data_IF_340614332438
#
_entry.id   IF_340614332438
#
_cell.length_a   1.000
_cell.length_b   1.000
_cell.length_c   1.000
_cell.angle_alpha   90.00
_cell.angle_beta   90.00
_cell.angle_gamma   90.00
#
_symmetry.space_group_name_H-M   'P 1'
#
loop_
_entity.id
_entity.type
_entity.pdbx_description
1 polymer ?
#
# COMPACT_ATOMS: atom_id res chain seq x y z
N UNK A 1 -11.45 18.62 -6.66
CA UNK A 1 -10.20 18.11 -6.15
C UNK A 1 -9.62 17.33 -6.78
N UNK A 2 -8.24 17.74 -6.87
CA UNK A 2 -7.43 16.80 -7.18
C UNK A 2 -7.07 15.81 -6.18
N UNK A 3 -7.50 14.39 -6.82
CA UNK A 3 -7.05 12.86 -6.09
C UNK A 3 -5.46 12.74 -6.59
N UNK A 4 -4.96 12.41 -5.52
CA UNK A 4 -3.37 12.12 -5.65
C UNK A 4 -3.19 10.82 -5.51
N UNK A 5 -1.97 9.88 -5.46
CA UNK A 5 -1.15 8.96 -4.99
C UNK A 5 -0.50 9.45 -5.02
N UNK A 6 1.15 8.14 -4.31
CA UNK A 6 1.96 8.54 -3.66
C UNK A 6 2.78 7.19 -4.53
N UNK A 7 4.23 7.28 -4.81
CA UNK A 7 4.99 6.14 -5.39
C UNK A 7 6.17 6.23 -4.39
N UNK A 8 6.59 4.55 -4.08
CA UNK A 8 7.78 4.28 -3.56
C UNK A 8 8.74 3.94 -4.11
N UNK A 9 9.87 4.37 -4.14
CA UNK A 9 10.93 3.50 -5.41
C UNK A 9 12.02 3.37 -4.16
N UNK A 10 12.59 1.57 -4.63
CA UNK A 10 13.53 0.90 -4.28
C UNK A 10 14.29 0.92 -5.21
N UNK A 11 15.90 0.80 -4.99
CA UNK A 11 16.79 1.30 -6.04
C UNK A 11 17.74 -0.12 -6.10
N UNK A 12 17.44 -0.71 -4.88
CA UNK A 12 17.91 -1.89 -4.46
C UNK A 12 17.09 -3.24 -5.49
N UNK A 13 15.88 -3.04 -5.23
CA UNK A 13 14.97 -4.02 -5.57
C UNK A 13 14.39 -4.05 -7.01
N UNK A 14 14.66 -2.41 -7.16
CA UNK A 14 13.85 -2.18 -8.37
C UNK A 14 12.76 -2.65 -8.36
N UNK A 15 12.17 -1.69 -7.72
CA UNK A 15 10.57 -1.77 -7.52
C UNK A 15 9.52 -0.21 -7.15
N UNK A 16 8.84 0.09 -8.00
CA UNK A 16 7.82 1.09 -7.58
C UNK A 16 6.81 0.48 -6.94
N UNK A 17 6.39 1.03 -5.87
CA UNK A 17 5.28 0.71 -4.89
C UNK A 17 4.19 1.82 -5.10
N UNK A 18 2.61 1.35 -5.17
CA UNK A 18 2.12 2.35 -5.03
C UNK A 18 1.44 2.68 -3.90
N UNK A 19 0.92 3.81 -3.26
CA UNK A 19 0.24 4.06 -2.40
C UNK A 19 -0.61 5.05 -2.57
N UNK A 20 -1.80 4.88 -1.68
CA UNK A 20 -3.02 6.05 -2.16
C UNK A 20 -2.32 7.11 -1.14
N UNK A 21 -2.80 8.56 -1.31
CA UNK A 21 -2.32 9.88 -1.05
C UNK A 21 -2.60 9.87 0.64
N UNK A 22 -1.86 10.70 1.32
CA UNK A 22 -1.72 10.87 2.99
C UNK A 22 -1.57 11.59 3.24
N UNK A 23 -2.15 12.35 3.71
CA UNK A 23 -1.82 14.14 4.53
C UNK A 23 -1.86 14.09 5.59
N UNK A 24 -1.70 13.32 6.97
CA UNK A 24 -1.91 13.21 8.42
C UNK A 24 -0.40 12.88 8.57
N UNK A 25 0.01 12.70 10.14
CA UNK A 25 1.49 12.34 10.72
C UNK A 25 2.05 11.45 9.78
N UNK A 26 3.17 11.71 9.05
CA UNK A 26 4.27 10.63 8.66
C UNK A 26 4.17 9.67 9.17
N UNK A 27 4.36 9.92 10.84
CA UNK A 27 4.31 8.71 12.01
C UNK A 27 3.40 7.65 12.22
N UNK A 28 2.05 8.05 11.28
CA UNK A 28 1.04 7.16 11.15
C UNK A 28 0.74 6.90 10.03
N UNK A 29 1.48 6.85 8.67
CA UNK A 29 1.54 6.41 7.60
C UNK A 29 1.75 4.67 8.00
N UNK A 30 0.76 4.07 8.26
CA UNK A 30 1.10 2.85 8.06
C UNK A 30 1.25 1.97 7.19
N UNK A 31 0.78 2.35 6.09
CA UNK A 31 1.00 1.85 4.90
C UNK A 31 2.17 1.93 3.96
N UNK A 32 2.37 2.76 3.92
CA UNK A 32 4.39 3.35 4.29
C UNK A 32 4.89 2.51 5.07
N UNK A 33 4.59 2.99 6.75
CA UNK A 33 5.22 2.16 6.79
C UNK A 33 5.49 0.60 6.83
N UNK A 34 4.59 -0.31 6.33
CA UNK A 34 4.48 -1.60 6.24
C UNK A 34 5.66 -1.86 4.84
N UNK A 35 5.37 -1.00 3.91
CA UNK A 35 6.15 -1.37 2.50
C UNK A 35 7.84 -0.79 3.06
N UNK A 36 8.15 0.07 3.71
CA UNK A 36 9.68 0.12 4.21
C UNK A 36 10.06 -0.77 4.66
N UNK A 37 9.20 -1.61 5.83
CA UNK A 37 9.30 -3.00 6.17
C UNK A 37 9.74 -4.24 5.71
N UNK A 38 9.32 -3.72 4.09
CA UNK A 38 9.45 -5.06 3.31
C UNK A 38 11.08 -4.63 2.46
N UNK A 39 11.43 -3.64 2.17
CA UNK A 39 12.87 -3.08 1.62
C UNK A 39 13.58 -3.18 2.49
N UNK A 40 13.90 -4.14 3.13
CA UNK A 40 14.76 -5.25 3.78
C UNK A 40 15.88 -6.01 3.33
N UNK A 41 17.35 -6.16 3.64
CA UNK A 41 18.28 -6.98 3.19
C UNK A 41 17.97 -7.70 4.14
N UNK A 42 18.33 -9.21 3.62
CA UNK A 42 18.51 -10.60 4.47
C UNK A 42 18.88 -10.01 5.90
N UNK A 43 20.25 -9.68 6.20
CA UNK A 43 20.96 -9.37 7.25
C UNK A 43 20.53 -8.09 8.06
N UNK A 44 18.80 -7.28 7.46
CA UNK A 44 18.14 -6.33 8.45
C UNK A 44 18.29 -4.72 8.09
N UNK A 45 19.43 -4.63 6.97
CA UNK A 45 19.52 -3.13 6.82
C UNK A 45 18.97 -2.95 5.79
N UNK A 46 18.39 -1.70 5.96
CA UNK A 46 17.33 -1.21 4.83
C UNK A 46 17.91 -1.05 3.11
N UNK A 47 16.75 -1.15 2.42
CA UNK A 47 17.37 -0.60 1.26
C UNK A 47 17.88 0.36 0.66
N UNK A 48 18.10 1.37 -0.37
CA UNK A 48 18.55 2.52 -0.84
C UNK A 48 17.01 3.01 -0.88
N UNK A 49 16.55 3.62 -0.05
CA UNK A 49 15.22 4.26 -0.32
C UNK A 49 14.83 5.63 -1.30
N UNK A 50 14.63 5.69 -2.41
CA UNK A 50 14.38 7.25 -2.89
C UNK A 50 12.78 8.03 -2.86
N UNK A 51 12.82 9.04 -2.73
CA UNK A 51 12.45 9.90 -2.68
C UNK A 51 10.35 9.40 -2.64
N UNK A 52 9.37 9.80 -1.91
CA UNK A 52 8.13 9.40 -2.05
C UNK A 52 7.54 10.62 -2.96
N UNK A 53 7.11 10.29 -4.38
CA UNK A 53 6.70 11.34 -5.11
C UNK A 53 5.24 11.17 -4.68
N UNK A 54 4.59 12.62 -4.85
CA UNK A 54 3.36 12.33 -5.31
C UNK A 54 2.98 12.94 -6.82
N UNK A 55 1.70 11.78 -7.50
CA UNK A 55 1.42 12.29 -8.69
C UNK A 55 -0.13 12.50 -8.34
N UNK A 56 -0.38 13.46 -9.63
CA UNK A 56 -1.75 13.41 -9.59
C UNK A 56 -2.44 12.03 -10.14
N UNK A 57 -3.83 11.43 -9.61
CA UNK A 57 -3.83 9.80 -9.93
C UNK A 57 -4.74 9.87 -10.94
N UNK A 58 -5.38 11.21 -11.49
CA UNK A 58 -5.97 11.49 -13.14
C UNK A 58 -4.88 11.22 -13.90
N UNK A 59 -3.75 11.19 -13.74
CA UNK A 59 -2.52 10.80 -14.91
C UNK A 59 -1.87 9.95 -14.70
N UNK A 60 -1.96 9.75 -13.65
CA UNK A 60 -1.61 7.91 -12.99
C UNK A 60 -2.15 6.62 -13.72
N UNK A 61 -3.84 6.73 -13.64
CA UNK A 61 -4.93 6.11 -14.13
C UNK A 61 -4.90 6.32 -16.36
N UNK A 62 -4.22 7.15 -16.23
CA UNK A 62 -3.92 7.20 -17.84
C UNK A 62 -2.55 6.39 -18.58
N UNK A 63 -2.89 5.52 -19.48
CA UNK A 63 -1.67 4.51 -19.27
C UNK A 63 -0.61 5.31 -19.86
N UNK A 64 -1.23 6.32 -21.24
CA UNK A 64 0.05 7.01 -21.57
C UNK A 64 0.55 8.03 -20.79
N UNK A 65 0.26 8.58 -20.11
CA UNK A 65 0.75 9.67 -18.69
C UNK A 65 1.44 9.07 -18.40
N UNK A 66 0.78 7.47 -17.79
CA UNK A 66 1.88 6.65 -16.83
C UNK A 66 3.13 6.42 -17.36
N UNK A 67 3.19 5.92 -18.18
CA UNK A 67 3.98 5.47 -19.38
C UNK A 67 5.34 6.93 -19.41
N UNK A 68 4.96 8.06 -19.76
CA UNK A 68 5.40 9.07 -19.60
C UNK A 68 6.35 9.63 -18.28
N UNK A 69 5.30 9.34 -17.08
CA UNK A 69 5.52 9.56 -15.85
C UNK A 69 6.79 8.83 -15.50
N UNK A 70 6.65 6.85 -15.75
CA UNK A 70 7.53 6.47 -15.56
C UNK A 70 9.11 6.79 -16.21
N UNK A 71 9.01 6.74 -17.85
CA UNK A 71 9.58 7.44 -18.64
C UNK A 71 10.44 8.28 -17.70
N UNK A 72 10.25 9.67 -17.54
CA UNK A 72 10.79 10.59 -16.94
C UNK A 72 11.69 10.33 -15.53
N UNK A 73 10.93 9.73 -14.55
CA UNK A 73 11.33 8.88 -13.42
C UNK A 73 12.96 8.15 -14.00
N UNK A 74 12.56 7.67 -15.15
CA UNK A 74 14.00 6.52 -15.36
C UNK A 74 15.38 7.43 -15.50
N UNK A 75 14.84 8.43 -16.73
CA UNK A 75 15.26 9.66 -16.47
C UNK A 75 16.51 10.29 -15.37
N UNK A 76 15.82 10.52 -14.64
CA UNK A 76 16.14 11.80 -13.55
C UNK A 76 16.89 10.96 -12.34
N UNK A 77 16.15 9.33 -12.47
CA UNK A 77 16.79 8.94 -11.03
C UNK A 77 17.96 7.88 -11.69
N UNK A 78 18.58 8.35 -13.20
CA UNK A 78 20.00 7.74 -13.63
C UNK A 78 19.81 6.43 -14.17
N UNK A 79 20.49 5.83 -15.10
CA UNK A 79 20.95 4.64 -15.42
C UNK A 79 21.36 3.85 -14.57
N UNK A 80 20.64 3.43 -13.36
CA UNK A 80 21.01 2.81 -12.23
C UNK A 80 21.20 1.42 -12.53
N UNK A 81 21.45 0.94 -13.90
CA UNK A 81 21.03 -0.71 -14.34
C UNK A 81 19.90 -1.29 -14.23
N UNK A 82 18.57 -0.53 -13.50
CA UNK A 82 17.35 -1.02 -12.95
C UNK A 82 16.71 -1.58 -14.78
N UNK A 83 16.25 -2.89 -14.59
CA UNK A 83 15.34 -3.65 -15.64
C UNK A 83 14.29 -2.79 -15.82
N UNK A 84 13.95 -2.86 -17.48
CA UNK A 84 12.91 -2.32 -17.71
C UNK A 84 11.48 -2.92 -16.43
N UNK A 85 11.28 -4.20 -16.20
CA UNK A 85 10.35 -4.39 -15.25
C UNK A 85 10.26 -3.65 -13.81
N UNK A 86 11.47 -3.17 -13.67
CA UNK A 86 11.60 -3.15 -12.08
C UNK A 86 10.46 -1.98 -11.81
N UNK A 87 9.86 -1.09 -13.06
CA UNK A 87 9.16 0.03 -12.99
C UNK A 87 7.84 -0.13 -13.42
N UNK A 88 7.10 -1.66 -13.71
CA UNK A 88 6.35 -1.78 -13.48
C UNK A 88 5.38 -1.86 -11.87
N UNK A 89 4.91 -0.68 -11.86
CA UNK A 89 4.42 -0.66 -10.44
C UNK A 89 3.52 -0.87 -10.15
N UNK A 90 3.99 -2.10 -8.49
CA UNK A 90 3.30 -2.85 -8.01
C UNK A 90 1.99 -2.60 -6.79
N UNK A 91 0.96 -2.73 -7.30
CA UNK A 91 0.23 -2.45 -6.05
C UNK A 91 0.14 -4.13 -5.15
N UNK A 92 1.42 -4.00 -4.27
CA UNK A 92 1.66 -5.28 -3.41
C UNK A 92 0.53 -5.32 -2.44
N UNK A 93 -0.04 -4.30 -1.73
CA UNK A 93 -0.91 -4.79 -0.38
C UNK A 93 -2.54 -5.06 -1.60
N UNK A 94 -2.24 -5.02 -2.80
CA UNK A 94 -3.54 -5.29 -3.64
C UNK A 94 -3.36 -6.85 -4.03
N UNK A 95 -2.02 -6.93 -4.29
CA UNK A 95 -1.73 -8.66 -5.06
C UNK A 95 -1.65 -9.43 -3.93
N UNK A 96 -1.18 -8.94 -2.85
CA UNK A 96 -1.21 -9.77 -1.17
C UNK A 96 -2.70 -10.13 -0.73
N UNK A 97 -3.62 -8.79 -0.91
CA UNK A 97 -5.00 -9.35 -0.99
C UNK A 97 -5.69 -10.36 -1.96
N UNK A 98 -5.18 -10.13 -3.37
CA UNK A 98 -5.49 -10.87 -4.36
C UNK A 98 -5.27 -12.28 -4.32
N UNK A 99 -4.12 -12.69 -3.73
CA UNK A 99 -3.29 -13.76 -3.33
C UNK A 99 -4.03 -14.70 -2.51
N UNK A 100 -4.10 -13.99 -0.86
CA UNK A 100 -5.28 -14.17 0.08
C UNK A 100 -6.61 -14.65 -0.42
N UNK A 101 -7.01 -13.99 -0.91
CA UNK A 101 -9.16 -14.23 -1.90
C UNK A 101 -8.49 -15.25 -3.26
N UNK A 102 -7.91 -15.57 -3.26
CA UNK A 102 -7.34 -16.88 -4.37
C UNK A 102 -7.44 -18.18 -3.43
N UNK A 103 -6.92 -18.02 -2.44
CA UNK A 103 -6.34 -19.14 -1.38
C UNK A 103 -7.74 -19.39 -1.25
N UNK A 104 -8.45 -18.64 -0.99
CA UNK A 104 -9.74 -18.55 -0.12
C UNK A 104 -11.17 -18.94 -1.51
N UNK A 105 -10.65 -19.86 -2.57
CA UNK A 105 -11.34 -19.85 -3.67
C UNK A 105 -12.09 -18.52 -3.71
N UNK A 106 -11.47 -17.78 -3.85
CA UNK A 106 -12.48 -16.50 -4.44
C UNK A 106 -13.77 -16.14 -3.91
N UNK A 107 -14.35 -16.55 -3.04
CA UNK A 107 -15.32 -16.61 -2.46
C UNK A 107 -15.85 -14.74 -2.30
N UNK A 108 -17.28 -14.59 -2.25
CA UNK A 108 -17.62 -13.37 -2.02
C UNK A 108 -17.73 -13.16 -0.45
N UNK A 109 -17.79 -13.85 0.22
CA UNK A 109 -17.78 -14.15 1.61
C UNK A 109 -16.57 -14.68 2.04
N UNK A 110 -16.22 -13.99 3.01
CA UNK A 110 -14.55 -14.50 3.98
C UNK A 110 -14.84 -14.84 5.07
N UNK A 111 -14.60 -15.85 5.80
CA UNK A 111 -14.36 -15.98 7.14
C UNK A 111 -13.34 -15.25 7.77
N UNK A 112 -11.96 -15.28 7.49
CA UNK A 112 -10.97 -14.78 7.93
C UNK A 112 -11.54 -13.45 7.70
N UNK A 113 -12.18 -12.07 7.57
CA UNK A 113 -12.01 -10.91 7.48
C UNK A 113 -11.46 -10.54 8.10
N UNK A 114 -10.60 -9.28 8.35
CA UNK A 114 -10.06 -8.31 9.41
C UNK A 114 -9.68 -9.23 10.53
N UNK A 115 -8.81 -10.39 10.23
CA UNK A 115 -8.23 -10.94 11.23
C UNK A 115 -6.62 -10.23 11.77
N UNK A 116 -6.65 -10.91 12.83
CA UNK A 116 -5.46 -9.94 13.97
C UNK A 116 -4.16 -10.40 13.06
N UNK A 117 -3.87 -11.41 12.10
CA UNK A 117 -3.15 -11.78 11.24
C UNK A 117 -2.77 -10.67 9.76
N UNK A 118 -3.86 -10.21 9.91
CA UNK A 118 -3.91 -9.33 8.31
C UNK A 118 -3.96 -8.08 9.09
N UNK A 119 -3.91 -7.71 9.82
CA UNK A 119 -3.80 -6.50 10.08
C UNK A 119 -1.90 -5.50 9.74
N UNK A 120 -2.33 -4.53 9.46
CA UNK A 120 -1.08 -3.64 8.82
C UNK A 120 -0.70 -2.49 9.95
N UNK A 121 -1.82 -1.81 11.01
CA UNK A 121 -1.84 -1.30 12.13
C UNK A 121 -0.95 -2.09 13.01
N UNK A 122 -0.47 -1.49 14.49
CA UNK A 122 0.41 -2.23 15.22
C UNK A 122 -0.72 -2.56 16.40
N UNK A 123 0.29 -3.91 16.85
CA UNK A 123 -0.11 -4.87 17.26
C UNK A 123 -0.66 -4.17 19.15
N UNK A 124 0.87 -4.13 19.43
CA UNK A 124 0.78 -3.59 21.11
C UNK A 124 0.44 -2.30 21.59
N UNK A 125 -0.05 -2.52 22.90
CA UNK A 125 -0.53 -1.14 23.42
C UNK A 125 0.36 0.14 23.59
N UNK A 126 2.00 -0.21 23.39
CA UNK A 126 3.41 0.79 23.51
C UNK A 126 3.32 1.22 21.88
N UNK A 127 2.92 0.34 20.93
CA UNK A 127 3.46 1.12 19.96
C UNK A 127 2.13 1.65 18.98
N UNK A 128 1.35 1.38 19.70
CA UNK A 128 -0.29 1.97 19.10
C UNK A 128 0.19 3.65 20.08
N UNK A 129 0.42 3.60 21.44
CA UNK A 129 0.70 4.67 21.96
C UNK A 129 1.40 6.23 21.24
N UNK A 130 2.29 5.45 20.93
CA UNK A 130 3.84 5.80 19.79
C UNK A 130 3.22 6.53 18.88
N UNK A 131 1.95 5.69 17.81
CA UNK A 131 1.45 5.95 16.77
C UNK A 131 0.41 6.91 17.01
N UNK A 132 -0.22 7.25 18.19
CA UNK A 132 -0.95 8.32 18.55
C UNK A 132 -2.59 7.41 18.14
N UNK A 133 -2.44 6.23 18.07
CA UNK A 133 -3.60 5.43 17.79
C UNK A 133 -4.43 4.89 19.15
N UNK A 134 -5.51 5.15 19.55
CA UNK A 134 -6.36 4.23 20.76
C UNK A 134 -5.54 3.17 21.46
N UNK A 135 -5.43 3.17 22.47
CA UNK A 135 -5.20 1.55 23.19
C UNK A 135 -5.97 0.90 22.98
N UNK A 136 -6.71 0.00 22.74
CA UNK A 136 -7.90 -0.73 22.28
C UNK A 136 -8.02 -0.65 20.87
N UNK A 137 -8.13 -1.71 20.12
CA UNK A 137 -8.54 -1.62 18.93
C UNK A 137 -10.06 -0.62 18.34
N UNK A 138 -9.93 -0.06 17.14
CA UNK A 138 -10.60 0.86 16.99
C UNK A 138 -10.80 0.59 14.99
N UNK A 139 -11.75 1.41 14.88
CA UNK A 139 -12.14 1.97 13.19
C UNK A 139 -11.03 2.33 12.53
N UNK A 140 -9.94 3.02 13.27
CA UNK A 140 -9.17 3.17 12.84
C UNK A 140 -7.80 2.08 12.25
N UNK A 141 -7.72 1.08 12.77
CA UNK A 141 -7.47 -0.30 12.17
C UNK A 141 -7.56 -0.15 10.91
N UNK A 142 -6.10 0.04 10.17
CA UNK A 142 -6.27 -1.07 8.69
C UNK A 142 -5.84 -2.59 8.45
N UNK A 143 -6.81 -2.65 7.68
CA UNK A 143 -6.46 -4.93 7.80
C UNK A 143 -5.89 -4.39 6.15
N UNK A 144 -5.21 -6.01 5.74
CA UNK A 144 -4.88 -6.40 4.34
C UNK A 144 -6.62 -6.26 3.39
N UNK A 145 -7.15 -6.77 4.48
CA UNK A 145 -8.62 -7.24 4.09
C UNK A 145 -9.38 -5.57 3.20
N UNK A 146 -8.87 -4.60 3.56
CA UNK A 146 -9.55 -3.35 3.03
C UNK A 146 -9.23 -3.57 1.51
N UNK A 147 -7.94 -4.07 0.79
CA UNK A 147 -7.72 -4.39 -0.28
C UNK A 147 -8.72 -4.86 -1.00
N UNK A 148 -9.22 -6.01 -0.52
CA UNK A 148 -9.38 -7.34 -1.31
C UNK A 148 -11.11 -7.14 -2.12
N UNK A 149 -11.39 -7.55 -3.36
CA UNK A 149 -12.79 -7.57 -3.56
C UNK A 149 -13.83 -7.71 -2.81
N UNK A 150 -13.91 -8.66 -1.46
CA UNK A 150 -14.77 -9.03 -0.62
C UNK A 150 -14.98 -7.38 0.04
N UNK A 151 -13.78 -6.55 0.19
CA UNK A 151 -14.25 -5.30 1.00
C UNK A 151 -15.43 -4.47 0.23
N UNK A 152 -16.06 -4.53 -1.12
CA UNK A 152 -17.13 -3.69 -1.79
C UNK A 152 -18.42 -4.46 -1.60
N UNK A 153 -18.78 -6.00 -1.36
CA UNK A 153 -19.49 -6.78 -0.47
C UNK A 153 -19.61 -5.80 1.05
N UNK A 154 -18.79 -6.17 1.38
CA UNK A 154 -18.51 -6.11 3.24
C UNK A 154 -19.09 -4.24 3.28
N UNK A 155 -18.89 -3.31 2.50
CA UNK A 155 -19.13 -1.77 2.32
C UNK A 155 -20.67 -1.82 2.19
N UNK A 156 -21.08 -2.33 0.93
CA UNK A 156 -22.43 -2.60 0.29
C UNK A 156 -23.44 -2.62 1.50
N UNK A 157 -22.97 -4.05 2.25
CA UNK A 157 -23.67 -4.73 3.48
C UNK A 157 -23.93 -3.28 4.73
N UNK A 158 -22.82 -2.80 4.75
CA UNK A 158 -22.66 -1.96 5.91
C UNK A 158 -23.37 -0.44 5.44
N UNK A 159 -23.44 -0.30 4.40
CA UNK A 159 -24.49 1.08 4.03
C UNK A 159 -25.72 0.40 4.00
N UNK A 160 -26.23 -0.84 3.57
CA UNK A 160 -27.80 -1.49 3.32
C UNK A 160 -28.43 -1.28 4.71
N UNK A 161 -27.52 -1.64 5.94
CA UNK A 161 -27.61 -1.51 7.30
C UNK A 161 -27.60 -0.40 8.17
N UNK A 162 -27.61 1.02 7.28
CA UNK A 162 -27.42 2.14 8.09
C UNK A 162 -28.88 3.16 7.35
N UNK A 163 -29.50 2.82 6.23
CA UNK A 163 -30.21 3.16 5.42
C UNK A 163 -31.63 2.92 5.83
#
# INVERSE_FOLDING_TARGET
MAEYIRLLLCKTCGSMEELPNYEGDPRQDFLLDTLVKRHRNPDGTPHIAHPLMKVEKRHWDSPSTRAEIIKRIREQTGHTGLDPACYEAKNTLQEDALSCWQAHNRSITCSDWCTDKKRLTPDTAAERKAAGLPKYRSTKDIYLCHFCPVANAVRRAAHDKAG
#
